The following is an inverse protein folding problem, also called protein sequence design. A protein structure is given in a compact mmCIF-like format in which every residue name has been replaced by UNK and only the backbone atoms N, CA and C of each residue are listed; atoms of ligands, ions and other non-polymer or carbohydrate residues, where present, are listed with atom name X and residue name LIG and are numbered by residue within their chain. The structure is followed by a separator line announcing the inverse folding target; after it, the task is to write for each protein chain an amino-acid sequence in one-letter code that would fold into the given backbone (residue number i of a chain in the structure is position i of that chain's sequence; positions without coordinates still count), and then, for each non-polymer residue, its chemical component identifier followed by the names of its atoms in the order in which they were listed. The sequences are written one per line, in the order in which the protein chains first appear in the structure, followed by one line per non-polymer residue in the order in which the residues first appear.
data_IF_128861270424
#
_entry.id   IF_128861270424
#
_cell.length_a   1.000
_cell.length_b   1.000
_cell.length_c   1.000
_cell.angle_alpha   90.00
_cell.angle_beta   90.00
_cell.angle_gamma   90.00
#
_symmetry.space_group_name_H-M   'P 1'
#
loop_
_entity.id
_entity.type
_entity.pdbx_description
1 polymer ?
#
# COMPACT_ATOMS: atom_id res chain seq x y z
N UNK A 1 14.10 -24.90 -5.53
CA UNK A 1 14.40 -23.96 -4.46
C UNK A 1 12.77 -23.02 -3.97
N UNK A 2 11.95 -23.40 -2.80
CA UNK A 2 10.74 -22.94 -3.15
C UNK A 2 10.27 -21.33 -2.82
N UNK A 3 9.15 -21.07 -4.03
CA UNK A 3 8.86 -19.33 -4.26
C UNK A 3 9.38 -18.65 -3.21
N UNK A 4 8.59 -19.23 -1.90
CA UNK A 4 8.31 -18.53 -0.58
C UNK A 4 9.62 -18.21 -0.34
N UNK A 5 10.69 -18.73 -0.37
CA UNK A 5 12.17 -18.08 -0.11
C UNK A 5 12.76 -17.28 -0.75
N UNK A 6 12.66 -16.94 -1.83
CA UNK A 6 12.85 -15.78 -2.77
C UNK A 6 12.26 -14.19 -1.73
N UNK A 7 10.64 -14.54 -1.76
CA UNK A 7 9.93 -13.31 -1.08
C UNK A 7 10.35 -13.29 0.49
N UNK A 8 11.11 -14.10 1.06
CA UNK A 8 11.10 -14.11 2.19
C UNK A 8 12.83 -13.99 2.22
N UNK A 9 13.19 -13.83 1.73
CA UNK A 9 15.17 -13.07 1.54
C UNK A 9 14.95 -11.42 1.23
N UNK A 10 13.90 -11.61 0.40
CA UNK A 10 13.70 -9.91 -0.20
C UNK A 10 13.06 -9.21 0.79
N UNK A 11 12.08 -9.64 1.83
CA UNK A 11 11.17 -8.86 2.68
C UNK A 11 11.57 -8.86 4.07
N UNK A 12 12.56 -9.59 4.68
CA UNK A 12 13.28 -10.09 5.90
C UNK A 12 14.24 -9.73 5.91
N UNK A 13 15.08 -8.94 6.54
CA UNK A 13 16.09 -9.06 7.23
C UNK A 13 16.33 -9.46 8.43
N UNK A 14 17.20 -10.46 9.10
CA UNK A 14 17.09 -11.44 9.77
C UNK A 14 15.62 -11.72 10.25
N UNK A 15 15.13 -11.29 11.35
CA UNK A 15 13.50 -11.55 11.72
C UNK A 15 12.72 -10.32 11.86
N UNK A 16 12.97 -9.56 11.43
CA UNK A 16 12.61 -8.08 11.08
C UNK A 16 11.80 -8.34 9.48
N UNK A 17 10.38 -7.67 9.18
CA UNK A 17 10.15 -7.06 7.81
C UNK A 17 10.86 -6.15 7.53
N UNK A 18 10.68 -5.85 6.18
CA UNK A 18 11.36 -4.96 5.98
C UNK A 18 10.98 -4.38 4.24
N UNK A 19 10.90 -3.25 4.12
CA UNK A 19 10.61 -3.14 2.56
C UNK A 19 11.81 -3.06 1.55
N UNK A 20 12.03 -4.13 0.52
CA UNK A 20 13.19 -3.88 -0.35
C UNK A 20 13.01 -2.34 -1.26
N UNK A 21 14.22 -2.69 -1.36
CA UNK A 21 14.71 -1.29 -1.85
C UNK A 21 13.95 -1.54 -4.05
N UNK A 22 14.18 -2.46 -4.42
CA UNK A 22 13.27 -2.80 -5.84
C UNK A 22 11.91 -3.15 -5.89
N UNK A 23 11.47 -2.79 -4.62
CA UNK A 23 9.94 -3.06 -4.24
C UNK A 23 8.88 -2.05 -5.64
N UNK A 24 9.68 -1.43 -6.24
CA UNK A 24 9.53 -0.63 -7.23
C UNK A 24 9.11 -1.51 -8.64
N UNK A 25 9.84 -2.83 -8.71
CA UNK A 25 9.90 -3.59 -9.50
C UNK A 25 8.42 -4.41 -9.38
N UNK A 26 8.70 -5.11 -8.17
CA UNK A 26 7.71 -6.63 -7.46
C UNK A 26 6.32 -5.90 -6.96
N UNK A 27 6.32 -4.48 -6.83
CA UNK A 27 4.48 -4.09 -6.08
C UNK A 27 3.73 -3.79 -7.75
N UNK A 28 2.90 -4.89 -7.82
CA UNK A 28 1.93 -5.24 -9.16
C UNK A 28 0.68 -4.24 -9.02
N UNK A 29 0.07 -4.21 -9.72
CA UNK A 29 -1.71 -3.26 -9.69
C UNK A 29 -2.47 -4.63 -8.77
N UNK A 30 -1.96 -6.03 -9.31
CA UNK A 30 -2.95 -7.36 -8.50
C UNK A 30 -2.02 -7.02 -6.68
N UNK A 31 -0.75 -7.04 -6.64
CA UNK A 31 0.20 -6.77 -5.37
C UNK A 31 -0.60 -5.45 -4.71
N UNK A 32 -1.31 -4.19 -4.98
CA UNK A 32 -1.52 -3.24 -5.03
C UNK A 32 -3.04 -3.18 -4.40
N UNK A 33 -3.90 -4.28 -5.42
CA UNK A 33 -5.08 -4.47 -4.38
C UNK A 33 -5.01 -5.55 -3.55
N UNK A 34 -4.39 -6.59 -3.48
CA UNK A 34 -4.23 -7.46 -1.94
C UNK A 34 -3.67 -6.52 -0.66
N UNK A 35 -2.95 -5.99 -1.33
CA UNK A 35 -2.52 -5.14 -0.09
C UNK A 35 -3.68 -3.56 0.33
N UNK A 36 -4.08 -3.42 -0.42
CA UNK A 36 -5.65 -2.31 -0.41
C UNK A 36 -6.74 -3.15 0.79
N UNK A 37 -6.62 -4.58 0.03
CA UNK A 37 -7.63 -5.60 0.91
C UNK A 37 -7.23 -5.49 2.42
N UNK A 38 -6.29 -6.08 2.46
CA UNK A 38 -5.27 -6.27 3.68
C UNK A 38 -5.82 -5.06 4.91
N UNK A 39 -4.81 -4.13 4.19
CA UNK A 39 -4.48 -2.77 5.14
C UNK A 39 -5.42 -1.18 4.88
N UNK A 40 -6.02 -1.23 3.65
CA UNK A 40 -6.22 -0.05 2.93
C UNK A 40 -7.68 0.02 3.86
N UNK A 41 -7.92 1.26 4.38
CA UNK A 41 -9.35 2.07 4.56
C UNK A 41 -9.92 3.22 4.32
N UNK A 42 -10.79 4.25 4.84
CA UNK A 42 -11.40 5.20 4.25
C UNK A 42 -10.39 6.18 5.43
N UNK A 43 -10.29 7.23 5.06
CA UNK A 43 -9.48 7.93 5.97
C UNK A 43 -10.88 8.72 7.11
N UNK A 44 -11.98 9.37 6.41
CA UNK A 44 -13.21 9.31 7.45
C UNK A 44 -14.50 9.44 6.23
N UNK A 45 -15.67 9.34 7.33
CA UNK A 45 -17.06 9.24 6.15
C UNK A 45 -17.03 10.81 5.49
N UNK A 46 -16.33 11.68 5.70
CA UNK A 46 -16.39 13.18 4.86
C UNK A 46 -15.24 13.12 3.86
N UNK A 47 -14.11 12.20 3.97
CA UNK A 47 -13.28 12.65 2.95
C UNK A 47 -12.89 11.25 2.32
N UNK A 48 -12.76 11.37 0.99
CA UNK A 48 -12.42 10.28 -0.15
C UNK A 48 -11.23 9.95 0.00
N UNK A 49 -10.17 10.60 0.73
CA UNK A 49 -8.92 9.91 0.82
C UNK A 49 -8.68 8.62 1.51
N UNK A 50 -8.01 8.17 1.24
CA UNK A 50 -7.77 6.34 1.65
C UNK A 50 -6.46 6.59 2.52
N UNK A 51 -6.09 5.03 3.57
CA UNK A 51 -5.35 5.22 4.59
C UNK A 51 -5.17 3.58 3.88
N UNK A 52 -3.49 3.45 3.90
CA UNK A 52 -3.01 1.77 4.10
C UNK A 52 -2.36 1.92 5.49
N UNK A 53 -2.91 1.08 6.63
CA UNK A 53 -1.66 1.00 7.33
C UNK A 53 -0.52 0.33 7.25
N UNK A 54 0.22 0.81 7.65
CA UNK A 54 2.02 0.80 8.01
C UNK A 54 2.99 0.67 9.35
N UNK A 55 2.36 0.67 10.20
CA UNK A 55 2.35 0.74 11.43
C UNK A 55 3.65 -0.18 11.63
N UNK A 56 3.73 -1.12 10.81
CA UNK A 56 5.07 -2.08 10.97
C UNK A 56 6.75 -1.30 10.10
N UNK A 57 6.35 -0.67 9.36
CA UNK A 57 7.66 -0.28 8.63
C UNK A 57 7.97 1.05 9.32
N UNK A 58 9.02 1.53 8.92
CA UNK A 58 9.63 2.82 9.14
C UNK A 58 9.30 4.23 8.18
N UNK A 59 9.91 5.21 8.91
CA UNK A 59 9.52 6.51 7.91
C UNK A 59 10.27 6.90 6.58
N UNK A 60 11.43 6.26 6.29
CA UNK A 60 12.16 5.42 5.07
C UNK A 60 11.21 4.84 4.34
N UNK A 61 11.30 3.73 4.91
CA UNK A 61 9.87 2.55 4.26
C UNK A 61 8.74 2.99 3.62
N UNK A 62 8.23 3.65 4.58
CA UNK A 62 6.82 4.15 4.14
C UNK A 62 7.26 5.50 2.61
N UNK A 63 8.09 5.69 3.13
CA UNK A 63 8.61 7.14 2.33
C UNK A 63 8.99 6.58 0.69
N UNK A 64 9.30 5.43 0.58
CA UNK A 64 10.09 4.66 -0.45
C UNK A 64 8.35 4.28 -1.34
N UNK A 65 7.43 3.48 -0.03
CA UNK A 65 6.12 2.99 -0.55
C UNK A 65 5.80 4.31 -1.40
N UNK A 66 5.33 5.32 -0.40
CA UNK A 66 4.89 6.36 -1.55
C UNK A 66 5.28 6.95 -2.88
N UNK A 67 6.84 7.01 -2.73
CA UNK A 67 7.33 7.47 -3.99
C UNK A 67 6.89 6.25 -5.73
N UNK A 68 7.09 5.08 -4.91
CA UNK A 68 6.89 3.74 -5.63
C UNK A 68 4.86 4.17 -6.47
N UNK A 69 3.91 4.42 -5.40
CA UNK A 69 2.81 4.52 -5.33
C UNK A 69 2.79 5.79 -6.41
N UNK A 70 3.41 6.71 -6.61
CA UNK A 70 3.27 8.29 -7.07
C UNK A 70 3.71 7.98 -8.63
N UNK A 71 4.64 7.12 -8.84
CA UNK A 71 5.64 7.05 -10.11
C UNK A 71 5.78 6.03 -10.87
N UNK A 72 5.01 4.89 -10.53
CA UNK A 72 4.59 3.67 -11.19
C UNK A 72 3.42 3.60 -11.52
N UNK A 73 2.62 4.31 -10.02
CA UNK A 73 0.55 3.70 -10.40
C UNK A 73 -0.21 5.65 -10.41
N UNK A 74 0.95 6.44 -10.12
CA UNK A 74 0.74 7.55 -10.74
C UNK A 74 -0.72 7.89 -9.23
N UNK A 75 -0.47 7.62 -8.05
CA UNK A 75 -0.95 7.92 -7.02
C UNK A 75 -0.31 9.01 -5.92
N UNK A 76 -1.20 10.35 -5.98
CA UNK A 76 -0.93 11.14 -4.65
C UNK A 76 -0.55 10.71 -3.51
N UNK A 77 0.34 10.07 -2.54
CA UNK A 77 0.46 9.48 -1.65
C UNK A 77 1.81 10.17 -0.63
N UNK A 78 1.13 10.09 0.61
CA UNK A 78 2.25 10.84 1.41
C UNK A 78 1.99 9.89 2.82
N UNK A 79 3.37 9.83 3.86
CA UNK A 79 3.43 9.65 4.84
C UNK A 79 2.69 10.44 5.84
N UNK A 80 1.95 9.94 6.80
CA UNK A 80 0.73 10.51 7.89
C UNK A 80 1.16 9.57 9.20
N UNK A 81 2.14 10.30 10.00
CA UNK A 81 1.89 10.14 11.44
C UNK A 81 1.21 10.19 12.54
N UNK A 82 0.63 8.93 12.81
CA UNK A 82 0.16 8.75 14.29
C UNK A 82 0.63 8.49 15.66
N UNK A 83 -0.29 8.38 16.89
CA UNK A 83 0.36 7.94 18.11
C UNK A 83 1.04 6.88 17.44
N UNK A 84 0.85 5.74 16.87
CA UNK A 84 0.83 4.29 16.93
C UNK A 84 1.59 4.05 15.81
N UNK A 85 1.99 4.52 15.10
CA UNK A 85 3.15 4.53 13.42
C UNK A 85 2.79 5.36 12.78
N UNK A 86 2.75 4.81 11.44
CA UNK A 86 2.81 5.67 10.15
C UNK A 86 1.78 4.69 9.46
N UNK A 87 1.13 5.56 8.64
CA UNK A 87 0.12 5.23 7.21
C UNK A 87 0.44 5.70 6.38
N UNK A 88 0.48 5.41 5.12
CA UNK A 88 0.23 6.14 3.31
C UNK A 88 -1.02 6.68 3.67
N UNK A 89 -1.14 7.77 3.48
CA UNK A 89 -2.65 8.94 3.02
C UNK A 89 -2.32 8.84 1.54
N UNK A 90 -3.63 8.17 0.84
CA UNK A 90 -3.55 8.63 -0.87
C UNK A 90 -4.81 9.39 -1.07
N UNK A 91 -4.49 10.59 -1.61
CA UNK A 91 -5.12 11.97 -1.55
C UNK A 91 -6.30 11.59 -2.57
N UNK A 92 -7.52 11.95 -1.97
CA UNK A 92 -8.75 11.68 -2.29
C UNK A 92 -8.89 12.59 -4.33
N UNK A 93 -7.87 12.81 -4.71
CA UNK A 93 -7.68 13.39 -5.98
C UNK A 93 -7.03 12.18 -6.49
N UNK A 94 -6.84 11.36 -5.72
CA UNK A 94 -6.06 9.84 -6.98
C UNK A 94 -6.77 8.44 -6.70
N UNK A 95 -8.04 9.40 -5.83
CA UNK A 95 -8.99 7.94 -5.25
C UNK A 95 -9.55 7.02 -6.85
N UNK A 96 -9.94 7.72 -7.60
CA UNK A 96 -10.91 7.37 -8.87
C UNK A 96 -9.39 6.78 -9.59
N UNK A 97 -8.59 7.29 -9.46
CA UNK A 97 -7.07 6.24 -10.64
C UNK A 97 -6.98 4.95 -9.46
N UNK A 98 -6.70 4.68 -7.97
CA UNK A 98 -6.87 4.06 -7.52
C UNK A 98 -8.03 2.88 -7.38
N UNK A 99 -9.52 3.61 -7.66
CA UNK A 99 -10.09 3.07 -7.78
C UNK A 99 -10.07 2.20 -9.20
N UNK A 100 -9.95 2.72 -10.24
CA UNK A 100 -9.83 1.82 -12.09
C UNK A 100 -8.51 0.83 -11.36
N UNK A 101 -7.10 0.89 -10.98
CA UNK A 101 -6.56 0.11 -10.94
C UNK A 101 -6.49 -1.09 -10.34
N UNK A 102 -7.58 -1.55 -9.16
CA UNK A 102 -7.28 -1.97 -8.26
C UNK A 102 -8.89 -2.66 -8.28
N UNK A 103 -9.68 -1.86 -9.15
CA UNK A 103 -11.11 -2.61 -9.17
C UNK A 103 -11.17 -4.51 -9.69
N UNK A 104 -10.35 -4.60 -10.87
CA UNK A 104 -10.07 -6.16 -11.59
C UNK A 104 -9.84 -7.09 -10.61
N UNK A 105 -9.05 -6.56 -9.52
CA UNK A 105 -8.73 -7.87 -8.55
C UNK A 105 -9.51 -7.80 -6.71
N UNK A 106 -10.33 -7.07 -6.75
CA UNK A 106 -11.31 -6.71 -5.39
C UNK A 106 -11.84 -7.84 -5.94
N UNK A 107 -12.40 -8.63 -4.46
CA UNK A 107 -13.12 -9.83 -4.55
C UNK A 107 -14.34 -8.85 -3.83
N UNK A 108 -15.82 -9.91 -4.01
CA UNK A 108 -16.82 -8.85 -3.90
C UNK A 108 -17.40 -8.64 -2.19
N UNK A 109 -16.70 -9.87 -1.50
CA UNK A 109 -16.92 -8.68 0.20
C UNK A 109 -15.73 -7.59 0.43
N UNK A 110 -14.85 -7.10 -0.48
CA UNK A 110 -13.89 -6.08 -0.02
C UNK A 110 -14.32 -5.22 -0.95
N UNK A 111 -15.36 -5.24 -1.38
CA UNK A 111 -15.75 -4.12 -2.74
C UNK A 111 -16.82 -3.09 -1.53
N UNK A 112 -16.90 -2.76 -0.25
CA UNK A 112 -17.22 -1.85 0.45
C UNK A 112 -16.13 -0.84 1.12
N UNK A 113 -14.96 -1.10 0.87
CA UNK A 113 -13.32 -0.48 0.28
C UNK A 113 -13.65 0.55 -0.54
N UNK A 114 -14.19 0.23 -1.37
CA UNK A 114 -13.85 1.34 -2.70
C UNK A 114 -15.09 2.05 -2.80
N UNK A 115 -16.66 1.95 -2.16
CA UNK A 115 -17.23 2.61 -1.57
C UNK A 115 -17.97 4.05 -1.06
#
# INVERSE_FOLDING_TARGET
MSDFLVFRELFYQAKTKIIPKNINELLTELGLAIWFMDDGSYKSKECWGKLICTHNFTIEEVTLLCQVLKEKFGLEAIPRRQIDGIEIYIRASSFSRLKKLISPFIVTSFLYKLD
#
